data_IF_046995208528
#
_entry.id   IF_046995208528
#
_cell.length_a   1.000
_cell.length_b   1.000
_cell.length_c   1.000
_cell.angle_alpha   90.00
_cell.angle_beta   90.00
_cell.angle_gamma   90.00
#
_symmetry.space_group_name_H-M   'P 1'
#
loop_
_entity.id
_entity.type
_entity.pdbx_description
1 polymer ?
#
# COMPACT_ATOMS: atom_id res chain seq x y z
N UNK A 1 7.10 6.65 21.56
CA UNK A 1 6.01 6.17 21.45
C UNK A 1 5.14 6.66 20.41
N UNK A 2 5.90 5.99 19.30
CA UNK A 2 5.03 6.28 18.10
C UNK A 2 3.31 6.65 18.08
N UNK A 3 2.69 7.60 17.91
CA UNK A 3 1.21 8.03 18.70
C UNK A 3 0.69 7.64 17.19
N UNK A 4 0.62 7.67 15.66
CA UNK A 4 -0.35 6.56 14.68
C UNK A 4 -0.28 5.21 14.92
N UNK A 5 0.83 4.36 15.56
CA UNK A 5 1.05 3.19 15.79
C UNK A 5 -0.03 3.30 16.78
N UNK A 6 0.23 3.90 17.61
CA UNK A 6 -0.11 3.59 18.92
C UNK A 6 -1.86 3.41 18.70
N UNK A 7 -2.32 4.64 17.87
CA UNK A 7 -3.69 4.61 17.60
C UNK A 7 -4.21 3.41 16.19
N UNK A 8 -3.29 3.12 15.61
CA UNK A 8 -3.36 2.13 15.02
C UNK A 8 -3.87 0.95 15.78
N UNK A 9 -2.57 0.29 16.14
CA UNK A 9 -2.87 -0.55 17.22
C UNK A 9 -4.29 -0.79 17.82
N UNK A 10 -4.55 0.23 18.49
CA UNK A 10 -6.03 0.43 19.40
C UNK A 10 -7.47 -0.15 18.29
N UNK A 11 -7.18 0.55 17.21
CA UNK A 11 -8.40 0.87 16.20
C UNK A 11 -8.56 -0.09 15.18
N UNK A 12 -6.76 -0.40 14.12
CA UNK A 12 -7.59 -0.93 12.94
C UNK A 12 -6.52 -1.87 13.41
N UNK A 13 -5.70 -2.64 13.96
CA UNK A 13 -4.81 -3.73 14.13
C UNK A 13 -5.87 -4.89 14.43
N UNK A 14 -6.47 -4.76 15.95
CA UNK A 14 -7.21 -5.19 16.44
C UNK A 14 -8.69 -6.07 15.88
N UNK A 15 -9.12 -5.13 14.66
CA UNK A 15 -10.04 -5.21 13.98
C UNK A 15 -9.98 -5.68 12.67
N UNK A 16 -8.85 -5.93 11.98
CA UNK A 16 -8.44 -6.41 10.92
C UNK A 16 -7.03 -7.23 10.65
N UNK A 17 -6.23 -7.20 11.44
CA UNK A 17 -4.97 -7.52 11.36
C UNK A 17 -4.32 -8.42 12.53
N UNK A 18 -4.70 -8.69 13.40
CA UNK A 18 -4.63 -9.30 15.11
C UNK A 18 -3.48 -10.21 14.69
N UNK A 19 -3.22 -10.77 13.47
CA UNK A 19 -2.16 -12.10 13.17
C UNK A 19 -0.91 -11.74 12.59
N UNK A 20 -1.09 -10.49 12.33
CA UNK A 20 0.38 -9.52 11.82
C UNK A 20 1.14 -8.67 13.05
N UNK A 21 2.02 -9.05 13.32
CA UNK A 21 2.72 -8.43 14.39
C UNK A 21 3.31 -7.39 13.49
N UNK A 22 3.17 -5.70 14.50
CA UNK A 22 3.63 -4.40 14.36
C UNK A 22 4.30 -3.85 15.83
N UNK A 23 5.43 -3.57 15.01
CA UNK A 23 6.02 -2.46 16.32
C UNK A 23 6.61 -1.40 15.76
N UNK A 24 7.84 -0.49 16.42
CA UNK A 24 7.87 0.36 16.36
C UNK A 24 9.76 0.28 16.63
N UNK A 25 10.94 0.71 15.55
CA UNK A 25 11.90 0.62 15.70
C UNK A 25 12.67 1.60 16.44
N UNK A 26 14.02 2.01 16.81
CA UNK A 26 14.32 2.97 17.88
C UNK A 26 14.72 4.38 17.01
N UNK A 27 15.13 4.06 15.38
CA UNK A 27 14.92 5.38 14.76
C UNK A 27 13.24 5.87 14.00
N UNK A 28 12.15 4.84 14.43
CA UNK A 28 11.20 5.14 14.28
C UNK A 28 10.29 4.53 13.56
N UNK A 29 10.95 4.23 12.66
CA UNK A 29 10.38 3.22 11.40
C UNK A 29 9.26 2.09 11.91
N UNK A 30 8.10 1.73 11.77
CA UNK A 30 7.32 0.77 11.98
C UNK A 30 7.41 -0.27 11.06
N UNK A 31 7.61 -1.22 11.86
CA UNK A 31 7.46 -2.43 10.84
C UNK A 31 6.93 -3.69 11.62
N UNK A 32 6.26 -4.31 10.23
CA UNK A 32 5.33 -5.56 9.99
C UNK A 32 5.94 -6.62 10.09
N UNK A 33 5.23 -7.94 10.92
CA UNK A 33 6.04 -9.22 10.43
C UNK A 33 4.83 -10.39 9.60
N UNK A 34 5.02 -11.09 8.99
CA UNK A 34 4.31 -12.17 8.15
C UNK A 34 4.63 -12.87 7.94
N UNK A 35 4.83 -14.74 8.43
CA UNK A 35 5.34 -15.94 8.31
C UNK A 35 7.10 -15.83 8.84
N UNK A 36 7.33 -15.19 9.87
CA UNK A 36 8.76 -14.42 10.12
C UNK A 36 9.43 -13.84 8.74
N UNK A 37 8.70 -13.34 7.97
CA UNK A 37 9.69 -12.02 7.14
C UNK A 37 9.09 -10.68 7.63
N UNK A 38 10.29 -10.02 7.90
CA UNK A 38 10.37 -8.51 8.21
C UNK A 38 9.44 -8.09 7.17
N UNK A 39 8.59 -6.79 7.67
CA UNK A 39 8.10 -6.22 6.29
C UNK A 39 8.44 -4.66 6.68
N UNK A 40 8.79 -4.00 6.17
CA UNK A 40 9.32 -2.19 5.82
C UNK A 40 8.50 -1.61 4.70
N UNK A 41 8.99 -0.57 4.75
CA UNK A 41 8.70 1.08 3.79
C UNK A 41 9.43 1.44 3.54
N UNK A 42 9.73 1.35 2.07
CA UNK A 42 10.50 2.42 1.36
C UNK A 42 9.45 3.48 0.47
N UNK A 43 10.21 5.02 0.08
CA UNK A 43 9.45 5.81 -0.69
C UNK A 43 10.59 6.52 -1.74
N UNK A 44 9.94 6.14 -3.03
CA UNK A 44 10.60 6.75 -3.79
C UNK A 44 10.04 8.09 -4.86
N UNK A 45 10.54 9.26 -5.26
CA UNK A 45 9.96 10.25 -5.96
C UNK A 45 8.99 9.92 -7.00
N UNK A 46 7.62 9.62 -6.92
CA UNK A 46 6.74 9.37 -8.40
C UNK A 46 7.08 10.91 -9.40
N UNK A 47 6.65 10.65 -10.78
CA UNK A 47 6.21 11.97 -11.97
C UNK A 47 5.49 11.28 -12.89
N UNK A 48 5.23 11.87 -13.84
CA UNK A 48 4.53 11.52 -14.75
C UNK A 48 5.85 11.85 -15.82
N UNK A 49 5.14 11.40 -16.92
CA UNK A 49 6.05 11.81 -18.42
C UNK A 49 6.52 13.08 -18.43
N UNK A 50 5.75 13.73 -17.80
CA UNK A 50 6.52 15.35 -18.38
C UNK A 50 7.48 15.43 -17.12
N UNK A 51 7.69 14.75 -16.30
CA UNK A 51 8.75 15.17 -15.09
C UNK A 51 7.61 15.74 -13.96
N UNK A 52 6.56 15.96 -13.72
CA UNK A 52 5.59 16.45 -12.73
C UNK A 52 5.45 15.96 -12.12
N UNK A 53 6.26 16.27 -10.57
CA UNK A 53 5.81 15.40 -9.43
C UNK A 53 4.22 15.14 -9.25
N UNK A 54 4.26 13.49 -8.85
CA UNK A 54 3.07 13.23 -8.37
C UNK A 54 3.06 12.66 -7.05
N UNK A 55 3.95 12.75 -6.31
CA UNK A 55 4.16 12.32 -4.87
C UNK A 55 5.09 11.32 -4.52
N UNK A 56 5.01 10.58 -3.65
CA UNK A 56 5.97 9.41 -3.63
C UNK A 56 5.24 7.65 -3.47
N UNK A 57 5.86 7.36 -4.20
CA UNK A 57 5.81 5.70 -4.24
C UNK A 57 6.28 4.89 -3.02
N UNK A 58 5.33 4.50 -2.50
CA UNK A 58 5.83 3.16 -1.10
C UNK A 58 6.12 1.67 -2.13
N UNK A 59 7.40 1.96 -1.39
CA UNK A 59 8.01 -0.37 -1.73
C UNK A 59 7.91 -0.80 -0.32
N UNK A 60 7.48 -2.19 -0.71
CA UNK A 60 8.17 -2.94 -0.02
C UNK A 60 9.05 -3.46 0.23
N UNK A 61 9.82 -3.52 1.37
CA UNK A 61 10.82 -4.27 1.50
C UNK A 61 10.69 -5.73 3.18
N UNK A 62 10.73 -6.60 2.03
CA UNK A 62 10.38 -8.02 2.80
C UNK A 62 11.23 -8.64 2.91
N UNK A 63 11.85 -8.53 4.22
CA UNK A 63 12.84 -9.53 4.59
C UNK A 63 13.53 -10.58 5.29
N UNK A 64 13.66 -11.64 4.39
CA UNK A 64 13.46 -13.15 5.46
C UNK A 64 14.48 -13.35 6.75
N UNK A 65 14.23 -14.73 7.33
CA UNK A 65 14.81 -14.28 8.58
C UNK A 65 16.21 -14.92 8.17
N UNK A 66 16.95 -15.27 7.20
CA UNK A 66 18.15 -15.66 6.75
C UNK A 66 19.07 -13.91 6.17
N UNK A 67 17.99 -13.06 6.43
CA UNK A 67 18.51 -11.63 5.59
C UNK A 67 18.13 -11.42 3.97
N UNK A 68 17.92 -12.43 3.78
CA UNK A 68 17.33 -12.35 1.84
C UNK A 68 16.10 -11.50 1.64
N UNK A 69 16.43 -10.81 0.44
CA UNK A 69 15.05 -9.77 0.31
C UNK A 69 14.33 -10.62 -0.05
N UNK A 70 12.72 -10.49 -0.34
CA UNK A 70 12.10 -11.58 -0.70
C UNK A 70 11.36 -10.50 -1.64
N UNK A 71 11.25 -10.47 -3.00
CA UNK A 71 10.42 -10.26 -4.43
C UNK A 71 8.94 -10.68 -3.70
N UNK A 72 8.13 -8.99 -4.21
CA UNK A 72 6.56 -9.56 -3.47
C UNK A 72 6.05 -10.88 -4.49
N UNK A 73 6.26 -11.75 -5.16
CA UNK A 73 5.55 -12.61 -5.91
C UNK A 73 6.09 -14.13 -4.82
N UNK A 74 7.42 -14.18 -4.51
CA UNK A 74 7.73 -14.91 -3.28
C UNK A 74 6.74 -14.73 -2.19
N UNK A 75 6.49 -13.37 -1.63
CA UNK A 75 5.75 -13.20 -0.65
C UNK A 75 4.60 -13.69 -0.52
N UNK A 76 3.90 -13.10 -1.89
CA UNK A 76 2.84 -13.60 -1.95
C UNK A 76 2.49 -15.19 -1.85
N UNK A 77 3.15 -16.19 -2.63
CA UNK A 77 3.56 -17.53 -2.40
C UNK A 77 3.21 -17.98 -0.97
N UNK A 78 3.79 -16.92 -0.05
CA UNK A 78 3.76 -17.71 1.32
C UNK A 78 2.28 -17.87 2.25
N UNK A 79 1.10 -17.17 1.26
CA UNK A 79 -0.14 -16.96 1.58
C UNK A 79 -0.83 -18.33 1.12
N UNK A 80 -0.96 -19.48 2.37
CA UNK A 80 -1.25 -20.62 2.09
C UNK A 80 -2.68 -20.87 2.30
N UNK A 81 -4.07 -19.42 2.24
CA UNK A 81 -5.33 -19.58 2.50
C UNK A 81 -5.58 -18.75 1.75
N UNK A 82 -7.35 -19.27 0.92
CA UNK A 82 -7.80 -17.98 -0.03
C UNK A 82 -7.74 -16.64 0.46
N UNK A 83 -7.75 -16.30 1.59
CA UNK A 83 -8.51 -15.24 1.97
C UNK A 83 -6.70 -13.99 2.33
N UNK A 84 -5.88 -14.96 3.24
CA UNK A 84 -4.51 -14.31 3.37
C UNK A 84 -3.72 -13.24 1.90
N UNK A 85 -4.04 -13.17 1.13
CA UNK A 85 -3.23 -12.29 0.35
C UNK A 85 -3.81 -10.82 0.10
N UNK A 86 -5.38 -11.23 0.40
CA UNK A 86 -6.29 -10.36 0.28
C UNK A 86 -6.03 -9.26 1.90
N UNK A 87 -5.80 -9.75 2.93
CA UNK A 87 -5.39 -9.44 4.01
C UNK A 87 -3.60 -8.67 4.21
N UNK A 88 -3.04 -9.52 3.52
CA UNK A 88 -1.65 -9.12 3.50
C UNK A 88 -1.38 -8.24 2.64
N UNK A 89 -2.26 -7.71 1.55
CA UNK A 89 -2.07 -6.50 1.00
C UNK A 89 -2.26 -5.52 1.82
N UNK A 90 -3.66 -5.79 1.99
CA UNK A 90 -4.30 -4.55 3.18
C UNK A 90 -3.54 -4.32 4.49
N UNK A 91 -2.70 -4.80 4.81
CA UNK A 91 -1.89 -4.90 5.86
C UNK A 91 -0.56 -4.34 5.27
N UNK A 92 0.20 -4.50 4.34
CA UNK A 92 1.12 -3.82 4.32
C UNK A 92 0.99 -2.24 3.68
N UNK A 93 -0.18 -2.12 2.77
CA UNK A 93 -0.67 -0.70 2.80
C UNK A 93 -0.72 -0.10 3.81
N UNK A 94 -1.36 -0.23 5.26
CA UNK A 94 -1.76 0.59 6.33
C UNK A 94 0.18 -0.03 6.77
N UNK A 95 0.43 -0.47 6.80
CA UNK A 95 2.13 -0.47 7.14
C UNK A 95 2.95 0.97 6.13
N UNK A 96 2.72 0.80 4.96
CA UNK A 96 3.39 1.97 3.83
C UNK A 96 2.04 2.90 4.73
N UNK A 97 1.16 3.75 5.24
CA UNK A 97 0.32 5.05 5.27
C UNK A 97 1.01 5.58 7.15
N UNK A 98 1.56 4.04 7.94
CA UNK A 98 2.11 4.83 8.97
C UNK A 98 3.35 5.51 8.80
N UNK A 99 4.32 4.48 7.90
CA UNK A 99 5.75 5.00 8.24
C UNK A 99 5.45 6.76 6.69
N UNK A 100 4.25 6.42 6.46
CA UNK A 100 4.57 7.94 5.25
C UNK A 100 3.65 9.34 6.39
N UNK A 101 2.96 8.59 6.99
CA UNK A 101 2.68 10.19 7.94
C UNK A 101 3.86 10.31 9.38
N UNK A 102 4.71 9.35 9.87
CA UNK A 102 5.53 9.18 10.54
C UNK A 102 6.82 10.07 9.77
N UNK A 103 6.63 9.58 8.22
CA UNK A 103 8.13 10.10 7.72
C UNK A 103 8.26 11.77 7.80
N UNK A 104 6.42 12.35 8.03
CA UNK A 104 6.25 13.67 7.55
C UNK A 104 6.80 14.69 6.74
N UNK A 105 6.30 13.52 5.18
CA UNK A 105 6.44 13.80 3.85
C UNK A 105 5.11 15.71 4.01
N UNK A 106 4.35 15.80 4.28
CA UNK A 106 4.06 17.35 4.24
C UNK A 106 3.11 16.53 3.30
N UNK A 107 2.64 17.40 2.11
CA UNK A 107 1.71 17.42 1.20
C UNK A 107 1.80 16.66 0.04
N UNK A 108 2.94 16.16 0.07
CA UNK A 108 2.89 15.47 -0.99
C UNK A 108 1.92 14.20 -1.22
N UNK A 109 1.68 13.27 -2.64
CA UNK A 109 0.83 12.68 -2.42
C UNK A 109 1.43 11.44 -1.74
N UNK A 110 1.25 10.14 -1.24
CA UNK A 110 0.90 9.01 -0.81
C UNK A 110 0.38 7.93 -2.00
N UNK A 111 1.74 7.44 -3.10
CA UNK A 111 1.25 6.15 -3.97
C UNK A 111 1.61 4.41 -3.47
N UNK A 112 0.36 4.01 -3.73
CA UNK A 112 0.15 2.55 -2.69
C UNK A 112 0.29 1.39 -3.69
N UNK A 113 1.14 0.86 -3.75
CA UNK A 113 1.05 -0.13 -5.23
C UNK A 113 -0.34 -1.19 -4.33
N UNK A 114 -0.82 -2.09 -5.68
CA UNK A 114 -1.92 -2.72 -5.00
C UNK A 114 -1.37 -4.47 -6.23
N UNK A 115 -1.74 -5.19 -5.06
CA UNK A 115 -1.57 -6.62 -5.83
C UNK A 115 -2.94 -7.31 -6.91
N UNK A 116 -2.71 -7.66 -8.10
CA UNK A 116 -3.68 -8.10 -9.11
C UNK A 116 -4.60 -9.19 -8.39
N UNK A 117 -3.98 -10.06 -7.12
CA UNK A 117 -4.65 -11.06 -6.17
C UNK A 117 -5.87 -10.27 -5.67
N UNK A 118 -5.16 -9.09 -5.09
CA UNK A 118 -6.79 -8.49 -4.13
C UNK A 118 -7.86 -7.91 -5.11
N UNK A 119 -7.64 -7.32 -6.82
CA UNK A 119 -8.29 -6.74 -7.49
C UNK A 119 -8.84 -7.78 -8.12
N UNK A 120 -8.42 -9.40 -8.12
CA UNK A 120 -9.13 -10.29 -8.91
C UNK A 120 -10.25 -10.91 -7.70
N UNK A 121 -9.87 -10.98 -6.57
CA UNK A 121 -10.50 -11.19 -5.38
C UNK A 121 -11.70 -10.59 -4.55
N UNK A 122 -11.86 -9.42 -4.93
CA UNK A 122 -12.95 -8.47 -4.49
C UNK A 122 -13.75 -8.07 -5.28
N UNK A 123 -14.44 -8.12 -5.61
CA UNK A 123 -15.65 -8.08 -6.70
C UNK A 123 -16.04 -6.87 -6.94
N UNK A 124 -16.27 -5.78 -6.20
CA UNK A 124 -16.60 -4.58 -6.25
C UNK A 124 -16.50 -4.43 -4.98
N UNK A 125 -16.42 -2.54 -4.66
CA UNK A 125 -16.13 -1.70 -3.56
C UNK A 125 -14.29 -1.80 -3.52
N UNK A 126 -13.67 -1.88 -4.41
CA UNK A 126 -11.73 -1.73 -3.97
C UNK A 126 -11.87 0.09 -3.64
N UNK A 127 -11.16 -0.42 -2.47
CA UNK A 127 -10.84 1.07 -1.34
C UNK A 127 -11.77 1.37 -0.20
N UNK A 128 -12.65 0.93 -0.54
CA UNK A 128 -13.67 1.07 1.06
C UNK A 128 -13.29 0.84 2.45
N UNK A 129 -13.10 -0.36 2.38
CA UNK A 129 -11.83 -0.68 3.29
C UNK A 129 -10.81 0.28 4.33
N UNK A 130 -10.01 0.22 2.80
CA UNK A 130 -8.61 1.17 2.95
C UNK A 130 -9.37 2.94 3.74
N UNK A 131 -10.32 3.11 3.06
CA UNK A 131 -10.77 4.67 3.31
C UNK A 131 -11.22 4.38 4.62
N UNK A 132 -11.59 3.87 5.39
CA UNK A 132 -12.18 3.62 6.87
C UNK A 132 -10.85 3.40 7.58
N UNK A 133 -9.82 2.66 7.07
CA UNK A 133 -8.48 2.77 7.62
C UNK A 133 -7.79 4.26 7.38
N UNK A 134 -7.70 4.93 6.75
CA UNK A 134 -7.19 6.59 6.43
C UNK A 134 -8.36 7.48 7.26
N UNK A 135 -9.41 7.07 7.48
CA UNK A 135 -10.13 8.09 8.08
C UNK A 135 -10.12 7.74 9.77
N UNK A 136 -9.68 6.83 10.31
CA UNK A 136 -9.44 6.42 11.74
C UNK A 136 -7.90 6.84 12.13
N UNK A 137 -6.86 7.08 11.18
CA UNK A 137 -5.53 7.15 11.41
C UNK A 137 -5.25 8.84 11.36
N UNK A 138 -5.93 9.13 9.91
CA UNK A 138 -4.90 10.42 9.57
C UNK A 138 -6.42 11.53 9.11
N UNK A 139 -6.40 12.83 9.86
CA UNK A 139 -6.95 14.07 9.63
C UNK A 139 -6.25 14.96 10.20
N UNK A 140 -6.29 16.19 8.81
CA UNK A 140 -7.04 15.95 6.94
C UNK A 140 -6.24 14.32 6.79
N UNK A 141 -7.15 13.84 6.24
CA UNK A 141 -6.50 12.93 5.22
C UNK A 141 -5.72 12.74 3.84
N UNK A 142 -4.40 12.33 4.27
CA UNK A 142 -3.46 12.95 3.07
C UNK A 142 -3.61 12.15 1.68
N UNK A 143 -3.69 12.88 0.61
CA UNK A 143 -3.46 12.48 -1.33
C UNK A 143 -2.62 11.47 -1.09
N UNK A 144 -4.38 10.21 -1.16
CA UNK A 144 -3.90 8.98 -1.76
C UNK A 144 -3.54 8.52 -3.30
N UNK A 145 -3.44 7.75 -3.65
CA UNK A 145 -3.55 6.94 -5.07
C UNK A 145 -2.93 5.70 -5.04
N UNK A 146 -3.37 4.45 -6.26
CA UNK A 146 -3.24 3.51 -6.19
C UNK A 146 -2.60 3.35 -7.58
N UNK A 147 -1.58 2.34 -7.47
CA UNK A 147 -0.66 2.29 -8.62
C UNK A 147 -1.22 0.86 -8.45
N UNK A 148 -1.93 0.69 -10.01
CA UNK A 148 -2.46 -0.42 -10.69
C UNK A 148 -1.25 -1.42 -11.42
N UNK A 149 -1.39 -2.91 -11.04
CA UNK A 149 -0.70 -4.24 -11.85
C UNK A 149 -0.29 -3.53 -13.22
N UNK A 150 0.78 -3.40 -14.29
CA UNK A 150 1.14 -3.31 -15.54
C UNK A 150 0.38 -3.94 -16.33
N UNK A 151 -0.31 -5.29 -15.93
CA UNK A 151 -1.16 -6.14 -16.77
C UNK A 151 -2.72 -6.04 -16.94
N UNK A 152 -3.06 -4.49 -16.07
CA UNK A 152 -4.09 -4.09 -16.85
C UNK A 152 -4.01 -3.12 -17.99
N UNK A 153 -2.64 -2.52 -18.49
CA UNK A 153 -2.58 -1.83 -19.21
C UNK A 153 -3.49 -2.52 -20.50
N UNK A 154 -3.62 -3.07 -21.04
CA UNK A 154 -4.23 -4.42 -22.05
C UNK A 154 -5.55 -4.32 -21.53
N UNK A 155 -6.25 -3.65 -20.44
CA UNK A 155 -7.80 -4.00 -20.30
C UNK A 155 -8.57 -2.83 -19.81
N UNK A 156 -8.68 -1.97 -21.17
CA UNK A 156 -9.18 -0.41 -21.07
C UNK A 156 -10.78 -0.54 -20.32
N UNK A 157 -11.44 -1.34 -20.29
CA UNK A 157 -12.92 -1.57 -19.27
C UNK A 157 -12.53 -1.79 -18.10
N UNK A 158 -11.62 -2.97 -17.48
CA UNK A 158 -11.34 -3.31 -16.07
C UNK A 158 -10.73 -2.21 -15.56
N UNK A 159 -9.59 -1.02 -16.26
CA UNK A 159 -9.12 0.05 -15.84
C UNK A 159 -10.49 1.37 -15.72
N UNK A 160 -11.37 1.23 -16.45
CA UNK A 160 -12.28 2.22 -16.38
C UNK A 160 -13.10 1.88 -15.04
N UNK A 161 -13.38 0.31 -14.66
CA UNK A 161 -14.12 0.06 -13.47
C UNK A 161 -13.18 0.49 -12.28
N UNK A 162 -11.98 0.26 -12.43
CA UNK A 162 -11.38 -0.09 -10.84
C UNK A 162 -11.04 1.89 -10.71
N UNK A 163 -10.82 2.46 -11.79
CA UNK A 163 -10.34 3.79 -11.66
C UNK A 163 -11.84 4.34 -11.09
N UNK A 164 -13.13 3.87 -11.29
CA UNK A 164 -14.34 4.80 -10.93
C UNK A 164 -14.18 4.57 -10.04
N UNK A 165 -14.24 2.46 -9.18
CA UNK A 165 -14.06 2.63 -7.38
C UNK A 165 -13.53 3.17 -6.49
N UNK A 166 -12.15 3.53 -7.35
CA UNK A 166 -11.35 4.12 -5.99
C UNK A 166 -11.62 5.43 -5.89
N UNK A 167 -12.12 6.00 -6.94
CA UNK A 167 -12.54 7.45 -7.28
C UNK A 167 -13.38 7.94 -6.18
N UNK A 168 -14.19 7.06 -5.94
CA UNK A 168 -15.70 7.07 -5.34
C UNK A 168 -15.30 7.11 -3.57
N UNK A 169 -14.20 6.54 -3.84
CA UNK A 169 -13.84 6.45 -1.81
C UNK A 169 -12.76 7.74 -1.77
N UNK A 170 -12.38 8.64 -2.84
CA UNK A 170 -11.52 9.65 -2.87
C UNK A 170 -10.15 9.29 -3.24
N UNK A 171 -9.61 8.16 -3.58
CA UNK A 171 -8.09 8.31 -4.18
C UNK A 171 -8.04 7.48 -5.98
N UNK A 172 -6.75 8.66 -6.52
CA UNK A 172 -6.57 8.75 -7.36
C UNK A 172 -5.41 7.08 -7.96
N UNK A 173 -5.67 6.90 -9.46
CA UNK A 173 -5.18 5.87 -9.90
C UNK A 173 -4.09 6.30 -10.85
N UNK A 174 -3.32 4.95 -10.76
CA UNK A 174 -1.94 5.58 -11.77
C UNK A 174 -1.84 3.48 -12.08
N UNK A 175 -1.18 4.23 -13.55
CA UNK A 175 -0.05 2.84 -14.58
C UNK A 175 1.26 2.72 -14.08
N UNK A 176 2.07 1.91 -14.09
CA UNK A 176 3.46 2.44 -14.26
C UNK A 176 3.39 2.05 -15.72
N UNK A 177 4.71 3.37 -16.41
CA UNK A 177 4.90 2.91 -17.48
C UNK A 177 6.47 2.46 -17.80
N UNK A 178 6.47 1.82 -19.19
CA UNK A 178 8.01 1.67 -19.52
C UNK A 178 9.49 2.48 -19.29
N UNK A 179 8.92 3.93 -18.98
CA UNK A 179 9.81 4.44 -18.75
C UNK A 179 10.54 4.35 -17.65
N UNK A 180 10.03 3.70 -16.56
CA UNK A 180 10.90 3.33 -15.25
C UNK A 180 9.98 3.30 -14.19
N UNK A 181 10.62 2.66 -12.93
CA UNK A 181 9.89 2.24 -11.79
C UNK A 181 8.86 3.27 -11.03
N UNK A 182 9.43 4.77 -10.52
CA UNK A 182 8.90 5.94 -10.75
C UNK A 182 8.35 6.53 -11.91
N UNK A 183 8.02 6.40 -13.06
CA UNK A 183 7.54 7.12 -13.87
C UNK A 183 6.11 6.46 -13.69
N UNK A 184 5.01 7.01 -13.70
CA UNK A 184 3.38 6.75 -14.01
C UNK A 184 2.52 7.45 -14.39
N UNK A 185 1.62 6.64 -15.03
CA UNK A 185 0.50 7.42 -15.98
C UNK A 185 -0.78 7.49 -15.13
N UNK A 186 -1.48 8.48 -14.92
CA UNK A 186 -2.62 8.65 -14.18
C UNK A 186 -3.29 7.92 -15.31
N UNK A 187 -5.05 7.51 -14.46
CA UNK A 187 -5.96 7.01 -15.35
C UNK A 187 -7.32 8.01 -15.22
#
# INVERSE_FOLDING_TARGET
MNAFLTQFLRTVHAEYFMEFPLWSTADGQVMGEFIKVRLSSQFEPAHDAAGQSLGVLARLQAIAPGGEVLADEALTRLTRVSETPVVLDRFIRSLHLLNYLQAGYGEQGLILPVSALLLEAVSQEHGRVFRQIVDRLAMPAPRIGFLLPAAYAAQPARLAVLRENYARHGFATFLPTAQGDGVLQPL
#
